data_IF_108413739524
#
_entry.id   IF_108413739524
#
_cell.length_a   1.000
_cell.length_b   1.000
_cell.length_c   1.000
_cell.angle_alpha   90.00
_cell.angle_beta   90.00
_cell.angle_gamma   90.00
#
_symmetry.space_group_name_H-M   'P 1'
#
loop_
_entity.id
_entity.type
_entity.pdbx_description
1 polymer ?
#
# COMPACT_ATOMS: atom_id res chain seq x y z
N UNK A 1 -9.29 10.54 -2.75
CA UNK A 1 -9.35 10.11 -3.80
C UNK A 1 -8.49 11.04 -4.28
N UNK A 2 -7.28 9.93 -4.43
CA UNK A 2 -6.25 10.71 -5.48
C UNK A 2 -7.02 10.51 -6.82
N UNK A 3 -7.41 11.43 -7.77
CA UNK A 3 -7.77 11.81 -8.69
C UNK A 3 -6.47 12.20 -9.76
N UNK A 4 -5.81 11.47 -10.47
CA UNK A 4 -4.23 11.59 -10.47
C UNK A 4 -4.71 11.11 -12.47
N UNK A 5 -3.54 12.05 -12.30
CA UNK A 5 -3.62 12.35 -14.40
C UNK A 5 -2.12 12.01 -14.60
N UNK A 6 -3.17 10.87 -15.30
CA UNK A 6 -1.71 10.31 -16.25
C UNK A 6 -0.90 11.17 -17.16
N UNK A 7 0.44 11.76 -16.80
CA UNK A 7 1.42 12.42 -17.30
C UNK A 7 1.42 12.66 -18.92
N UNK A 8 1.64 11.06 -19.51
CA UNK A 8 1.52 10.58 -21.17
C UNK A 8 0.50 10.66 -22.12
N UNK A 9 -1.20 10.63 -21.48
CA UNK A 9 -1.98 10.21 -22.80
C UNK A 9 -3.35 11.07 -21.38
N UNK A 10 -2.80 12.49 -20.37
CA UNK A 10 -3.93 13.17 -20.08
C UNK A 10 -5.27 12.12 -19.09
N UNK A 11 -5.30 10.85 -19.17
CA UNK A 11 -6.55 10.07 -19.06
C UNK A 11 -6.58 10.31 -17.41
N UNK A 12 -7.42 10.68 -16.58
CA UNK A 12 -7.62 10.73 -15.09
C UNK A 12 -7.68 9.16 -14.74
N UNK A 13 -7.30 8.82 -13.48
CA UNK A 13 -7.25 7.44 -13.05
C UNK A 13 -7.11 7.45 -11.15
N UNK A 14 -7.72 6.13 -10.71
CA UNK A 14 -7.83 6.70 -9.11
C UNK A 14 -7.40 5.32 -8.81
N UNK A 15 -6.80 5.35 -7.98
CA UNK A 15 -6.05 4.84 -6.80
C UNK A 15 -6.08 5.12 -5.50
N UNK A 16 -5.85 4.05 -4.37
CA UNK A 16 -5.85 3.71 -2.75
C UNK A 16 -4.30 2.98 -2.38
N UNK A 17 -4.11 3.94 -1.55
CA UNK A 17 -2.38 3.52 -1.17
C UNK A 17 -2.54 2.01 -0.43
N UNK A 18 -3.50 1.38 -0.17
CA UNK A 18 -3.98 -0.09 0.32
C UNK A 18 -3.94 -1.21 -0.62
N UNK A 19 -3.96 -0.36 -2.41
CA UNK A 19 -3.63 -1.26 -3.26
C UNK A 19 -1.92 -2.06 -3.42
N UNK A 20 -1.05 -1.09 -2.76
CA UNK A 20 0.46 -1.46 -2.75
C UNK A 20 0.72 -2.86 -1.57
N UNK A 21 -0.50 -3.24 -1.09
CA UNK A 21 -0.39 -4.25 -0.04
C UNK A 21 -1.23 -5.50 -0.60
N UNK A 22 -2.42 -5.02 -2.01
CA UNK A 22 -3.19 -6.26 -2.62
C UNK A 22 -2.34 -7.09 -3.34
N UNK A 23 -2.26 -7.94 -3.86
CA UNK A 23 -1.65 -9.14 -5.30
C UNK A 23 -2.72 -8.51 -6.31
N UNK A 24 -4.14 -8.00 -5.83
CA UNK A 24 -4.95 -7.71 -7.41
C UNK A 24 -4.86 -6.04 -7.02
N UNK A 25 -3.74 -5.31 -6.93
CA UNK A 25 -4.11 -3.66 -6.62
C UNK A 25 -3.68 -3.13 -7.76
N UNK A 26 -3.90 -1.95 -8.23
CA UNK A 26 -3.10 -1.52 -9.55
C UNK A 26 -3.75 -2.34 -11.19
N UNK A 27 -4.82 -2.89 -10.52
CA UNK A 27 -5.54 -3.85 -11.85
C UNK A 27 -4.33 -4.71 -12.38
N UNK A 28 -4.21 -5.62 -10.95
CA UNK A 28 -3.23 -6.82 -10.77
C UNK A 28 -1.97 -6.49 -11.19
N UNK A 29 -1.69 -5.22 -11.33
CA UNK A 29 -0.39 -4.73 -11.76
C UNK A 29 -0.21 -3.75 -13.42
N UNK A 30 -1.22 -4.40 -13.78
CA UNK A 30 -1.55 -3.78 -15.35
C UNK A 30 -1.75 -2.00 -15.39
N UNK A 31 -1.71 -2.01 -14.35
CA UNK A 31 -2.75 -0.47 -14.07
C UNK A 31 -1.43 0.23 -13.75
N UNK A 32 -1.46 1.48 -13.33
CA UNK A 32 -0.49 2.35 -12.87
C UNK A 32 0.36 2.33 -11.92
N UNK A 33 0.94 1.32 -11.29
CA UNK A 33 1.59 0.68 -10.28
C UNK A 33 1.96 1.92 -9.37
N UNK A 34 1.49 2.28 -8.19
CA UNK A 34 2.11 3.43 -7.20
C UNK A 34 2.48 2.67 -5.85
N UNK A 35 3.12 1.02 -5.74
CA UNK A 35 3.66 0.94 -4.53
C UNK A 35 4.75 1.21 -3.91
N UNK A 36 5.79 2.11 -5.22
CA UNK A 36 7.27 2.67 -5.24
C UNK A 36 6.80 4.15 -4.30
N UNK A 37 5.72 5.21 -4.64
CA UNK A 37 5.60 6.08 -3.86
C UNK A 37 4.81 5.80 -2.36
N UNK A 38 3.99 5.10 -2.41
CA UNK A 38 3.82 4.29 -0.85
C UNK A 38 4.96 4.19 -0.49
N UNK A 39 5.66 3.19 -0.65
CA UNK A 39 6.99 3.00 -0.06
C UNK A 39 8.19 3.94 -0.07
N UNK A 40 7.85 5.04 -0.73
CA UNK A 40 8.48 6.58 -0.16
C UNK A 40 8.06 7.17 0.97
N UNK A 41 6.87 7.46 1.01
CA UNK A 41 6.52 8.21 2.07
C UNK A 41 6.69 7.66 3.16
N UNK A 42 6.53 5.95 3.30
CA UNK A 42 7.10 5.60 4.38
C UNK A 42 8.58 5.37 4.95
N UNK A 43 9.61 5.20 3.90
CA UNK A 43 11.19 5.59 3.79
C UNK A 43 11.28 7.53 4.34
N UNK A 44 10.49 8.30 4.03
CA UNK A 44 11.01 9.47 4.68
C UNK A 44 10.26 9.76 5.92
N UNK A 45 9.26 8.89 6.67
CA UNK A 45 8.88 8.62 8.08
C UNK A 45 9.73 7.86 8.73
N UNK A 46 10.74 7.24 8.13
CA UNK A 46 11.67 6.63 8.68
C UNK A 46 11.55 4.86 8.95
N UNK A 47 10.70 4.51 8.03
CA UNK A 47 10.96 3.14 8.33
C UNK A 47 11.48 2.42 7.12
N UNK A 48 11.93 1.14 7.02
CA UNK A 48 12.94 0.46 6.41
C UNK A 48 11.63 -0.38 5.73
N UNK A 49 11.90 -0.07 4.13
CA UNK A 49 10.79 -0.91 3.96
C UNK A 49 11.10 -1.54 2.46
N UNK A 50 10.46 -3.19 2.52
CA UNK A 50 10.48 -4.00 1.22
C UNK A 50 9.68 -4.03 0.68
N UNK A 51 9.56 -3.65 -0.85
CA UNK A 51 8.46 -4.18 -1.58
C UNK A 51 9.11 -5.44 -2.65
N UNK A 52 8.38 -6.05 -3.20
CA UNK A 52 8.56 -7.59 -3.77
C UNK A 52 7.40 -7.77 -4.89
N UNK A 53 7.60 -8.96 -6.07
CA UNK A 53 6.96 -9.08 -6.76
C UNK A 53 5.77 -10.19 -5.75
N UNK A 54 4.27 -10.00 -6.23
CA UNK A 54 4.13 -11.22 -5.87
C UNK A 54 3.50 -12.07 -7.13
N UNK A 55 4.26 -13.25 -7.08
CA UNK A 55 4.32 -14.28 -8.19
C UNK A 55 4.06 -13.33 -9.95
N UNK A 56 2.81 -13.73 -10.54
CA UNK A 56 2.59 -13.39 -11.47
C UNK A 56 2.25 -12.29 -11.61
N UNK A 57 1.51 -11.55 -10.63
CA UNK A 57 0.52 -10.53 -10.20
C UNK A 57 1.40 -9.11 -9.98
N UNK A 58 1.05 -8.28 -8.83
CA UNK A 58 1.45 -6.56 -8.40
C UNK A 58 2.56 -6.76 -7.51
N UNK A 59 3.89 -5.61 -7.81
CA UNK A 59 4.24 -5.78 -6.83
C UNK A 59 3.99 -5.05 -5.30
N UNK A 60 3.98 -5.47 -4.58
CA UNK A 60 3.19 -5.28 -3.28
C UNK A 60 4.60 -4.73 -2.28
N UNK A 61 3.98 -4.07 -0.97
CA UNK A 61 4.81 -4.07 0.37
C UNK A 61 4.97 -5.45 1.15
N UNK A 62 5.91 -5.62 1.53
CA UNK A 62 6.15 -6.79 2.20
C UNK A 62 6.39 -6.72 3.47
N UNK A 63 6.84 -5.92 4.02
CA UNK A 63 7.69 -5.12 5.07
C UNK A 63 7.51 -3.92 5.42
N UNK A 64 7.44 -3.44 6.88
CA UNK A 64 7.53 -2.25 7.00
C UNK A 64 7.90 -2.03 8.48
N UNK A 65 9.37 -1.79 8.71
CA UNK A 65 10.16 -1.97 10.00
C UNK A 65 10.57 -0.69 10.28
N UNK A 66 10.60 -0.65 11.51
CA UNK A 66 11.68 0.28 12.33
C UNK A 66 11.63 -0.02 13.88
N UNK A 67 13.08 0.30 13.89
CA UNK A 67 14.28 -0.14 15.45
C UNK A 67 13.75 -1.62 15.54
N UNK A 68 14.26 -2.58 14.72
CA UNK A 68 14.25 -3.73 14.30
C UNK A 68 12.60 -4.77 14.79
N UNK A 69 11.82 -3.78 14.95
CA UNK A 69 10.33 -4.22 14.79
C UNK A 69 9.62 -4.66 13.00
N UNK A 70 9.10 -5.21 13.04
CA UNK A 70 8.43 -5.63 11.91
C UNK A 70 6.40 -5.16 12.09
N UNK A 71 6.28 -4.41 11.64
CA UNK A 71 4.66 -3.87 11.60
C UNK A 71 3.78 -4.24 10.62
N UNK A 72 4.17 -5.45 9.77
CA UNK A 72 3.55 -6.37 9.20
C UNK A 72 3.69 -8.15 9.62
N UNK A 73 2.47 -8.60 9.75
CA UNK A 73 2.21 -9.72 10.46
C UNK A 73 3.17 -10.96 9.99
N UNK A 74 3.91 -11.47 10.27
CA UNK A 74 4.64 -12.70 9.59
C UNK A 74 4.20 -13.53 9.25
N UNK A 75 4.62 -14.51 8.60
CA UNK A 75 4.40 -15.76 7.97
C UNK A 75 3.85 -16.41 9.33
N UNK A 76 2.65 -17.43 9.60
CA UNK A 76 1.96 -17.82 10.72
C UNK A 76 1.36 -17.58 11.73
N UNK A 77 0.86 -16.23 11.35
CA UNK A 77 -0.19 -15.03 11.86
C UNK A 77 -1.53 -15.31 11.72
N UNK A 78 -1.95 -15.65 10.83
CA UNK A 78 -3.42 -15.83 10.05
C UNK A 78 -3.42 -14.95 8.76
N UNK A 79 -2.30 -13.72 9.09
CA UNK A 79 -2.33 -12.54 7.85
C UNK A 79 -1.50 -13.31 6.22
N UNK A 80 -2.30 -13.69 5.64
CA UNK A 80 -2.19 -13.44 3.99
C UNK A 80 -1.74 -12.41 3.58
N UNK A 81 -0.49 -11.83 3.56
CA UNK A 81 0.26 -10.58 2.42
C UNK A 81 -0.38 -11.13 0.89
N UNK A 82 -0.80 -9.71 0.40
CA UNK A 82 -1.48 -9.55 -0.98
C UNK A 82 -3.19 -9.84 -0.51
N UNK A 83 -3.47 -10.63 0.33
CA UNK A 83 -5.36 -11.15 0.69
C UNK A 83 -5.60 -10.37 1.43
N UNK A 84 -5.29 -9.97 2.81
CA UNK A 84 -5.79 -9.01 3.77
C UNK A 84 -5.28 -8.07 3.64
N UNK A 85 -6.86 -6.58 4.29
CA UNK A 85 -6.56 -5.16 4.19
C UNK A 85 -5.62 -4.87 4.98
N UNK A 86 -4.82 -3.91 4.82
CA UNK A 86 -3.75 -3.23 5.29
C UNK A 86 -4.53 -2.50 6.62
N UNK A 87 -5.40 -2.16 6.56
CA UNK A 87 -6.07 -1.25 8.01
C UNK A 87 -6.32 -2.31 9.13
N UNK A 88 -6.91 -3.96 8.66
CA UNK A 88 -6.76 -4.63 9.54
C UNK A 88 -5.32 -5.12 10.57
N UNK A 89 -4.24 -4.78 10.34
CA UNK A 89 -2.71 -5.50 10.61
C UNK A 89 -2.01 -3.92 10.72
N UNK A 90 -2.50 -3.04 10.47
CA UNK A 90 -1.02 -1.79 10.36
C UNK A 90 -1.51 -1.32 11.45
N UNK A 91 -0.36 -0.38 12.45
CA UNK A 91 -0.45 0.05 13.51
C UNK A 91 -0.84 1.56 12.84
N UNK A 92 -2.47 2.08 13.52
CA UNK A 92 -2.85 3.32 13.13
C UNK A 92 -1.82 4.50 12.69
N UNK A 93 -0.61 4.44 13.42
CA UNK A 93 -0.05 5.82 12.84
C UNK A 93 0.41 5.47 11.69
N UNK A 94 0.33 4.45 11.08
CA UNK A 94 1.14 4.04 9.54
C UNK A 94 -0.34 4.45 8.49
N UNK A 95 -1.38 3.66 9.20
CA UNK A 95 -2.95 4.41 8.51
C UNK A 95 -2.40 5.66 8.53
N UNK A 96 -2.43 6.34 9.42
CA UNK A 96 -2.92 7.83 9.65
C UNK A 96 -1.61 8.77 9.17
N UNK A 97 -0.52 8.61 9.09
CA UNK A 97 0.66 8.84 8.15
C UNK A 97 0.33 8.34 6.70
N UNK A 98 -0.18 7.07 6.04
CA UNK A 98 -0.67 6.96 4.69
C UNK A 98 -1.90 7.55 4.53
N UNK A 99 -3.07 7.70 4.87
CA UNK A 99 -3.88 8.77 4.97
C UNK A 99 -3.79 10.00 4.65
N UNK A 100 -3.04 10.55 5.68
CA UNK A 100 -2.34 11.96 5.44
C UNK A 100 -1.93 12.14 3.97
N UNK A 101 -0.90 11.18 3.30
CA UNK A 101 0.11 11.51 2.52
C UNK A 101 -0.91 11.35 1.31
N UNK A 102 -1.76 10.53 1.32
CA UNK A 102 -2.79 10.13 -0.01
C UNK A 102 -4.32 10.04 0.75
N UNK A 103 -4.97 10.63 0.53
CA UNK A 103 -6.45 11.13 1.46
C UNK A 103 -7.05 9.99 0.83
N UNK A 104 -7.86 8.99 1.56
CA UNK A 104 -8.79 8.21 1.32
C UNK A 104 -10.63 8.90 0.74
N UNK A 105 -11.25 7.83 -0.02
CA UNK A 105 -12.41 8.55 -0.58
C UNK A 105 -13.49 7.84 -0.71
N UNK A 106 -13.07 6.32 -0.44
CA UNK A 106 -14.62 5.92 -0.29
C UNK A 106 -14.73 6.28 1.07
N UNK A 107 -16.04 6.40 1.63
CA UNK A 107 -16.84 6.84 3.01
C UNK A 107 -16.82 5.81 3.69
N UNK A 108 -16.29 4.73 3.33
CA UNK A 108 -16.52 3.79 4.26
C UNK A 108 -15.09 3.59 4.93
N UNK A 109 -15.32 3.62 6.12
CA UNK A 109 -14.88 3.71 7.69
C UNK A 109 -14.70 2.36 7.75
N UNK A 110 -13.46 1.25 7.30
CA UNK A 110 -13.17 0.04 7.55
C UNK A 110 -13.50 -0.18 9.06
N UNK A 111 -14.32 -1.32 8.96
CA UNK A 111 -14.57 -1.43 10.78
C UNK A 111 -13.60 -2.04 11.72
#
# INVERSE_FOLDING_TARGET
>A
MVQTICNSCGHSYHWEWVEAFSKFGFSDGDGHVKTYLVSFVLQKAGYAVRIGKWLAHNEIIFSISKDGIDYLPNIGSGFTSGYDHPYKVLPRKIIELLDEAFPPTSVYSFP
#
